data_IF_923446400542
#
_entry.id   IF_923446400542
#
_cell.length_a   1.000
_cell.length_b   1.000
_cell.length_c   1.000
_cell.angle_alpha   90.00
_cell.angle_beta   90.00
_cell.angle_gamma   90.00
#
_symmetry.space_group_name_H-M   'P 1'
#
loop_
_entity.id
_entity.type
_entity.pdbx_description
1 polymer ?
#
# COMPACT_ATOMS: atom_id res chain seq x y z
N UNK A 1 -11.40 15.83 12.19
CA UNK A 1 -10.88 15.45 11.23
C UNK A 1 -10.51 13.85 10.72
N UNK A 2 -9.65 12.92 11.65
CA UNK A 2 -9.71 11.75 11.60
C UNK A 2 -10.65 10.73 11.36
N UNK A 3 -11.71 10.59 12.48
CA UNK A 3 -13.24 10.01 12.31
C UNK A 3 -13.89 10.48 10.61
N UNK A 4 -13.75 11.06 10.36
CA UNK A 4 -14.40 11.30 8.67
C UNK A 4 -13.24 10.58 7.79
N UNK A 5 -12.14 10.41 7.79
CA UNK A 5 -11.44 9.85 7.09
C UNK A 5 -11.48 8.32 7.25
N UNK A 6 -11.45 7.70 8.57
CA UNK A 6 -11.68 6.28 9.25
C UNK A 6 -12.89 5.65 8.85
N UNK A 7 -13.87 6.75 9.15
CA UNK A 7 -15.11 5.92 8.37
C UNK A 7 -15.75 5.60 7.16
N UNK A 8 -14.75 6.65 6.20
CA UNK A 8 -14.74 6.71 4.87
C UNK A 8 -14.08 5.76 4.54
N UNK A 9 -12.96 4.98 4.98
CA UNK A 9 -12.11 4.03 4.04
C UNK A 9 -12.69 2.72 5.00
N UNK A 10 -13.41 2.71 6.09
CA UNK A 10 -14.00 1.25 6.36
C UNK A 10 -15.12 1.19 5.67
N UNK A 11 -15.96 2.04 5.22
CA UNK A 11 -17.22 1.91 3.97
C UNK A 11 -16.54 1.42 2.47
N UNK A 12 -15.26 1.44 2.42
CA UNK A 12 -14.48 1.08 1.15
C UNK A 12 -14.03 -0.07 1.48
N UNK A 13 -13.41 -0.70 2.58
CA UNK A 13 -13.27 -2.10 2.79
C UNK A 13 -14.37 -2.98 3.13
N UNK A 14 -15.60 -2.35 3.24
CA UNK A 14 -16.64 -3.17 3.57
C UNK A 14 -17.38 -3.74 2.12
N UNK A 15 -16.80 -3.19 1.60
CA UNK A 15 -17.52 -3.89 -0.05
C UNK A 15 -16.31 -3.68 -1.01
N UNK A 16 -15.17 -3.60 -0.95
CA UNK A 16 -14.08 -3.92 -1.57
C UNK A 16 -13.80 -4.78 -1.04
N UNK A 17 -13.04 -5.31 0.39
CA UNK A 17 -12.30 -6.51 0.55
C UNK A 17 -12.49 -6.43 1.97
N UNK A 18 -13.52 -7.36 2.58
CA UNK A 18 -13.97 -7.40 3.84
C UNK A 18 -13.35 -8.46 4.65
N UNK A 19 -12.25 -9.27 4.38
CA UNK A 19 -11.56 -9.96 4.71
C UNK A 19 -10.15 -9.74 5.55
N UNK A 20 -10.32 -8.02 4.82
CA UNK A 20 -9.07 -7.22 5.56
C UNK A 20 -9.53 -6.09 6.84
N UNK A 21 -10.76 -7.30 7.01
CA UNK A 21 -11.54 -6.19 8.31
C UNK A 21 -10.80 -5.69 9.48
N UNK A 22 -10.77 -4.19 9.92
CA UNK A 22 -10.52 -4.11 11.44
C UNK A 22 -9.08 -3.05 11.17
N UNK A 23 -8.93 -1.90 10.70
CA UNK A 23 -8.04 -0.78 10.93
C UNK A 23 -8.20 -0.44 11.96
N UNK A 24 -9.64 0.34 12.85
CA UNK A 24 -10.03 1.02 13.09
C UNK A 24 -11.18 0.45 14.46
N UNK A 25 -11.79 -0.50 14.37
CA UNK A 25 -12.63 -0.85 15.19
C UNK A 25 -11.47 -1.44 16.40
N UNK A 26 -12.08 -0.70 17.47
CA UNK A 26 -11.65 -1.37 18.79
C UNK A 26 -11.74 -2.89 19.27
N UNK A 27 -13.01 -3.46 18.87
CA UNK A 27 -13.51 -4.21 19.28
C UNK A 27 -13.07 -5.63 19.19
N UNK A 28 -12.13 -5.57 20.49
CA UNK A 28 -11.47 -7.09 21.02
C UNK A 28 -12.80 -7.41 21.98
N UNK A 29 -14.10 -7.77 21.60
CA UNK A 29 -15.14 -8.12 22.55
C UNK A 29 -15.35 -9.50 21.93
N UNK A 30 -15.05 -10.92 22.45
CA UNK A 30 -16.05 -11.94 22.07
C UNK A 30 -17.29 -12.23 21.45
N UNK A 31 -17.84 -10.98 21.42
CA UNK A 31 -19.34 -11.38 20.67
C UNK A 31 -19.48 -9.69 19.65
N UNK A 32 -18.69 -9.56 19.03
CA UNK A 32 -18.41 -8.64 17.79
C UNK A 32 -18.02 -9.18 16.27
N UNK A 33 -18.26 -10.51 16.13
CA UNK A 33 -18.44 -10.70 14.94
C UNK A 33 -19.67 -10.86 14.13
N UNK A 34 -19.81 -9.55 13.68
CA UNK A 34 -20.83 -9.24 12.63
C UNK A 34 -20.61 -10.56 11.61
N UNK A 35 -21.86 -11.08 11.06
CA UNK A 35 -21.88 -12.47 10.54
C UNK A 35 -22.60 -12.51 9.45
N UNK A 36 -23.62 -10.90 9.33
CA UNK A 36 -24.34 -10.56 7.82
C UNK A 36 -23.73 -9.27 7.44
N UNK A 37 -22.82 -9.14 7.78
CA UNK A 37 -22.33 -7.55 6.52
C UNK A 37 -21.35 -7.73 5.83
N UNK A 38 -21.45 -8.07 4.15
CA UNK A 38 -20.87 -8.32 3.53
C UNK A 38 -21.65 -7.70 2.15
N UNK A 39 -21.25 -6.75 1.91
CA UNK A 39 -21.88 -5.89 1.04
C UNK A 39 -21.40 -6.12 -0.75
N UNK A 40 -21.30 -7.47 -0.70
CA UNK A 40 -20.37 -8.10 -2.11
C UNK A 40 -21.35 -8.67 -2.67
N UNK A 41 -21.92 -7.98 -3.58
CA UNK A 41 -23.01 -8.92 -4.79
C UNK A 41 -22.11 -9.54 -5.94
N UNK A 42 -20.79 -8.65 -6.32
CA UNK A 42 -19.40 -9.53 -6.98
C UNK A 42 -17.80 -9.12 -7.04
N UNK A 43 -17.03 -10.04 -7.48
CA UNK A 43 -15.82 -9.75 -7.02
C UNK A 43 -14.98 -8.35 -7.91
N UNK A 44 -15.94 -8.16 -8.79
CA UNK A 44 -15.21 -7.10 -9.50
C UNK A 44 -14.02 -6.08 -8.88
N UNK A 45 -14.71 -5.85 -7.95
CA UNK A 45 -14.12 -4.27 -7.08
C UNK A 45 -12.90 -5.06 -5.96
N UNK A 46 -13.14 -6.10 -5.82
CA UNK A 46 -11.99 -7.39 -4.86
C UNK A 46 -10.71 -7.78 -5.75
N UNK A 47 -11.00 -8.27 -7.32
CA UNK A 47 -9.89 -8.15 -7.98
C UNK A 47 -8.65 -6.95 -8.53
N UNK A 48 -10.30 -5.88 -9.00
CA UNK A 48 -9.86 -5.05 -9.69
C UNK A 48 -8.83 -4.12 -8.45
N UNK A 49 -9.01 -4.03 -6.90
CA UNK A 49 -7.58 -3.02 -6.29
C UNK A 49 -7.00 -4.19 -6.15
N UNK A 50 -6.83 -5.27 -6.09
CA UNK A 50 -5.42 -7.05 -5.91
C UNK A 50 -4.68 -6.39 -7.60
N UNK A 51 -5.56 -6.49 -8.37
CA UNK A 51 -4.61 -6.05 -9.43
C UNK A 51 -4.41 -4.72 -9.77
N UNK A 52 -4.72 -3.87 -9.89
CA UNK A 52 -4.32 -2.21 -9.24
C UNK A 52 -2.95 -2.59 -8.48
N UNK A 53 -3.23 -2.65 -6.86
CA UNK A 53 -1.85 -2.44 -6.35
C UNK A 53 -0.63 -3.39 -6.70
N UNK A 54 -1.14 -4.80 -7.29
CA UNK A 54 0.10 -5.29 -7.82
C UNK A 54 0.47 -4.76 -8.79
N UNK A 55 -0.19 -3.84 -10.02
CA UNK A 55 0.46 -3.06 -11.04
C UNK A 55 1.21 -1.94 -10.37
N UNK A 56 0.15 -1.24 -9.76
CA UNK A 56 1.73 -0.03 -9.29
C UNK A 56 2.61 -0.84 -8.17
N UNK A 57 2.55 -1.62 -7.44
CA UNK A 57 3.51 -2.40 -7.10
C UNK A 57 4.46 -2.84 -8.24
N UNK A 58 4.63 -3.26 -9.10
CA UNK A 58 5.20 -4.05 -9.88
C UNK A 58 6.08 -2.85 -10.76
N UNK A 59 5.41 -1.39 -11.31
CA UNK A 59 5.72 -0.46 -11.61
C UNK A 59 6.66 0.47 -11.21
N UNK A 60 6.42 0.27 -9.69
CA UNK A 60 6.96 1.27 -8.90
C UNK A 60 8.59 0.87 -8.04
N UNK A 61 8.40 -0.40 -8.07
CA UNK A 61 9.45 -1.35 -7.41
C UNK A 61 9.66 -3.00 -8.27
N UNK A 62 9.93 -2.13 -9.37
CA UNK A 62 11.05 -3.09 -10.41
C UNK A 62 12.03 -4.45 -9.45
N UNK A 63 11.83 -5.31 -9.55
CA UNK A 63 12.81 -6.30 -9.04
C UNK A 63 14.26 -6.26 -10.36
N UNK A 64 13.87 -5.83 -11.57
CA UNK A 64 14.74 -5.75 -12.48
C UNK A 64 15.65 -4.21 -13.04
N UNK A 65 14.48 -3.43 -12.32
CA UNK A 65 15.21 -2.35 -12.60
C UNK A 65 15.37 -1.34 -11.13
N UNK A 66 16.53 -0.66 -10.93
CA UNK A 66 17.18 0.01 -9.92
C UNK A 66 15.77 1.27 -10.10
N UNK A 67 14.67 1.57 -9.17
CA UNK A 67 13.61 2.00 -8.87
C UNK A 67 13.99 3.40 -8.19
N UNK A 68 15.29 3.17 -7.09
CA UNK A 68 15.51 4.45 -6.38
C UNK A 68 17.89 4.78 -6.26
N UNK A 69 17.35 6.08 -6.61
CA UNK A 69 18.98 6.57 -7.30
C UNK A 69 19.82 6.92 -5.42
N UNK A 70 20.96 6.70 -5.14
CA UNK A 70 21.41 7.65 -4.47
C UNK A 70 22.14 8.45 -4.38
N UNK A 71 22.50 9.63 -4.12
CA UNK A 71 23.47 10.78 -4.94
C UNK A 71 24.02 11.52 -3.32
N UNK A 72 24.88 11.71 -3.42
CA UNK A 72 26.08 12.77 -2.10
C UNK A 72 25.26 14.29 -2.39
N UNK A 73 24.79 14.55 -1.22
CA UNK A 73 24.63 16.19 -0.88
C UNK A 73 26.01 16.88 -1.10
N UNK A 74 26.86 16.50 -1.54
CA UNK A 74 27.97 17.30 -2.16
C UNK A 74 27.96 17.68 -3.53
N UNK A 75 27.69 18.17 -4.33
CA UNK A 75 28.15 18.36 -6.05
C UNK A 75 29.55 17.72 -6.49
N UNK A 76 30.44 17.99 -5.99
CA UNK A 76 31.90 17.93 -6.43
C UNK A 76 32.19 16.22 -6.05
N UNK A 77 31.52 15.51 -5.25
CA UNK A 77 31.87 14.18 -5.03
C UNK A 77 30.67 13.70 -6.10
N UNK A 78 29.85 13.93 -6.16
CA UNK A 78 29.18 13.35 -7.26
C UNK A 78 29.60 13.41 -8.82
N UNK A 79 31.04 14.61 -8.97
CA UNK A 79 31.96 14.45 -10.44
C UNK A 79 32.95 13.53 -10.51
N UNK A 80 33.10 12.85 -9.17
CA UNK A 80 33.96 12.16 -9.03
C UNK A 80 33.64 10.39 -9.42
N UNK A 81 34.32 9.98 -10.36
CA UNK A 81 33.81 8.60 -10.81
C UNK A 81 34.12 7.46 -9.76
N UNK A 82 34.67 7.49 -8.81
CA UNK A 82 35.41 6.41 -7.76
C UNK A 82 34.00 6.64 -6.68
N UNK A 83 33.83 7.92 -6.55
CA UNK A 83 32.73 7.88 -5.58
C UNK A 83 31.15 7.37 -5.89
N UNK A 84 30.90 7.67 -7.14
CA UNK A 84 29.77 6.89 -7.69
C UNK A 84 29.72 5.87 -7.56
N UNK A 85 30.71 4.94 -8.23
CA UNK A 85 30.91 3.28 -8.32
C UNK A 85 31.06 2.62 -6.87
N UNK A 86 30.96 3.72 -5.73
CA UNK A 86 30.75 2.76 -4.67
C UNK A 86 29.37 3.07 -4.14
N UNK A 87 28.40 3.89 -4.65
CA UNK A 87 27.04 4.17 -4.44
C UNK A 87 26.33 2.93 -5.04
N UNK A 88 26.93 2.41 -6.49
CA UNK A 88 26.18 1.63 -7.44
C UNK A 88 26.72 0.19 -6.77
N UNK A 89 27.85 -0.05 -6.09
CA UNK A 89 28.23 -1.69 -5.32
C UNK A 89 27.52 -1.89 -4.21
#
# INVERSE_FOLDING_TARGET
QRKTLDGRMQRIVDVVDPTRYDFFDPLLSDNSVDWEATEIYDNTATIGYQLLAARIHANLMSPVTRWFNIRFRDDDLNTQSEAKEWLED
#
